data_IF_757802081830
#
_entry.id   IF_757802081830
#
_cell.length_a   1.000
_cell.length_b   1.000
_cell.length_c   1.000
_cell.angle_alpha   90.00
_cell.angle_beta   90.00
_cell.angle_gamma   90.00
#
_symmetry.space_group_name_H-M   'P 1'
#
loop_
_entity.id
_entity.type
_entity.pdbx_description
1 polymer ?
#
# COMPACT_ATOMS: atom_id res chain seq x y z
N UNK A 1 -1.08 -10.07 4.75
CA UNK A 1 -2.41 -10.19 3.22
C UNK A 1 -2.16 -8.24 2.83
N UNK A 2 -2.72 -8.30 1.77
CA UNK A 2 -2.73 -6.83 1.42
C UNK A 2 -3.93 -6.17 1.32
N UNK A 3 -3.90 -5.16 1.97
CA UNK A 3 -5.63 -4.63 1.74
C UNK A 3 -5.81 -3.61 0.63
N UNK A 4 -4.52 -2.69 0.28
CA UNK A 4 -4.85 -1.51 -0.44
C UNK A 4 -3.37 -1.38 -0.79
N UNK A 5 -3.64 -0.93 -2.91
CA UNK A 5 -2.74 -0.14 -3.03
C UNK A 5 -2.89 0.81 -3.79
N UNK A 6 -2.12 1.80 -3.61
CA UNK A 6 -2.27 2.70 -5.38
C UNK A 6 -1.71 2.32 -6.30
N UNK A 7 -3.16 2.65 -7.46
CA UNK A 7 -2.64 2.06 -8.61
C UNK A 7 -3.24 3.14 -9.13
N UNK A 8 -3.34 3.00 -11.06
CA UNK A 8 -3.88 3.91 -11.93
C UNK A 8 -3.60 3.24 -13.38
N UNK A 9 -4.41 4.16 -14.39
CA UNK A 9 -3.85 3.79 -15.88
C UNK A 9 -2.44 3.75 -15.98
N UNK A 10 -1.96 2.71 -16.86
CA UNK A 10 -0.66 2.29 -16.94
C UNK A 10 0.14 3.44 -18.14
N UNK A 11 -0.29 4.06 -18.35
CA UNK A 11 -0.07 5.09 -19.25
C UNK A 11 0.37 6.87 -17.86
N UNK A 12 -0.41 6.80 -16.95
CA UNK A 12 -0.52 7.64 -15.90
C UNK A 12 0.99 6.80 -15.00
N UNK A 13 0.86 6.34 -14.41
CA UNK A 13 1.71 5.28 -13.95
C UNK A 13 3.29 5.42 -14.27
N UNK A 14 4.24 6.55 -14.49
CA UNK A 14 5.43 6.68 -14.52
C UNK A 14 6.61 6.41 -13.65
N UNK A 15 7.76 6.12 -14.11
CA UNK A 15 8.45 5.85 -12.85
C UNK A 15 8.76 7.10 -11.92
N UNK A 16 8.21 7.97 -12.48
CA UNK A 16 8.37 9.48 -11.80
C UNK A 16 7.55 9.17 -10.84
N UNK A 17 6.40 9.00 -11.20
CA UNK A 17 4.91 9.41 -10.29
C UNK A 17 5.42 8.49 -9.38
N UNK A 18 5.75 6.94 -9.40
CA UNK A 18 5.71 5.66 -8.48
C UNK A 18 7.08 6.73 -7.29
N UNK A 19 7.88 6.93 -8.14
CA UNK A 19 9.24 8.06 -6.82
C UNK A 19 8.21 8.52 -6.00
N UNK A 20 7.72 9.43 -6.71
CA UNK A 20 6.95 10.46 -5.75
C UNK A 20 6.04 9.73 -4.64
N UNK A 21 5.27 8.88 -4.67
CA UNK A 21 4.70 8.02 -4.02
C UNK A 21 5.15 7.35 -2.82
N UNK A 22 6.67 6.72 -3.47
CA UNK A 22 7.65 6.74 -2.53
C UNK A 22 7.95 6.88 -1.34
N UNK A 23 8.97 8.10 -2.38
CA UNK A 23 9.14 9.39 -0.96
C UNK A 23 8.28 9.88 0.05
N UNK A 24 6.76 10.16 -0.73
CA UNK A 24 5.88 10.78 0.35
C UNK A 24 5.68 9.51 1.28
N UNK A 25 5.66 8.01 0.82
CA UNK A 25 5.65 6.66 2.26
C UNK A 25 6.65 7.23 3.28
N UNK A 26 7.98 7.48 2.46
CA UNK A 26 9.31 7.73 3.18
C UNK A 26 9.54 8.22 4.08
N UNK A 27 8.56 9.69 3.81
CA UNK A 27 8.33 11.13 4.34
C UNK A 27 7.18 10.84 5.38
N UNK A 28 6.29 10.14 5.62
CA UNK A 28 5.27 9.92 6.48
C UNK A 28 6.34 8.95 7.25
N UNK A 29 6.65 7.56 7.18
CA UNK A 29 7.35 7.16 7.69
C UNK A 29 8.59 7.88 8.99
N UNK A 30 9.24 8.53 8.59
CA UNK A 30 10.33 10.01 9.55
C UNK A 30 9.96 10.52 10.12
N UNK A 31 7.74 10.85 10.05
CA UNK A 31 7.41 11.75 10.40
C UNK A 31 6.27 10.66 11.68
N UNK A 32 6.61 9.71 11.41
CA UNK A 32 5.51 8.61 12.33
C UNK A 32 5.30 9.23 14.39
N UNK A 33 6.31 9.89 14.80
CA UNK A 33 5.82 9.43 16.06
C UNK A 33 5.34 11.27 16.49
N UNK A 34 5.53 12.67 15.43
CA UNK A 34 5.12 13.61 15.33
C UNK A 34 3.54 12.82 14.71
N UNK A 35 3.23 12.37 13.86
CA UNK A 35 1.66 12.56 13.79
C UNK A 35 1.39 11.41 14.38
N UNK A 36 1.80 10.44 15.36
CA UNK A 36 1.03 9.97 16.37
C UNK A 36 0.64 11.09 17.30
N UNK A 37 1.82 12.00 17.59
CA UNK A 37 1.68 12.82 18.90
C UNK A 37 0.59 13.65 18.76
N UNK A 38 -0.23 14.19 17.25
CA UNK A 38 -1.05 15.39 16.98
C UNK A 38 -2.14 14.52 16.54
N UNK A 39 -2.18 13.40 16.10
CA UNK A 39 -3.46 12.35 15.85
C UNK A 39 -4.14 12.13 16.66
N UNK A 40 -3.29 11.37 17.56
CA UNK A 40 -3.68 10.34 18.98
C UNK A 40 -4.76 11.57 19.57
N UNK A 41 -4.63 12.58 20.51
CA UNK A 41 -5.41 13.46 20.91
C UNK A 41 -6.93 13.57 20.56
N UNK A 42 -6.46 13.89 19.36
CA UNK A 42 -7.48 14.10 18.14
C UNK A 42 -8.42 12.83 18.29
N UNK A 43 -8.51 12.03 18.20
CA UNK A 43 -8.57 10.69 17.69
C UNK A 43 -9.41 10.08 18.86
N UNK A 44 -8.64 10.66 20.29
CA UNK A 44 -9.26 9.98 21.41
C UNK A 44 -8.47 8.36 22.20
N UNK A 45 -7.34 8.80 21.12
CA UNK A 45 -6.48 7.25 21.50
C UNK A 45 -5.09 7.25 22.11
N UNK A 46 -4.69 6.78 22.82
CA UNK A 46 -2.87 6.84 23.07
C UNK A 46 -2.27 7.04 21.98
N UNK A 47 -0.81 7.72 22.35
CA UNK A 47 0.39 8.04 21.44
C UNK A 47 1.17 6.78 21.32
N UNK A 48 0.98 6.18 22.66
CA UNK A 48 1.62 4.89 22.32
C UNK A 48 0.96 3.51 21.39
N UNK A 49 -0.49 3.83 21.50
CA UNK A 49 -1.18 2.82 20.54
C UNK A 49 -1.34 3.31 19.20
N UNK A 50 -1.38 4.29 18.61
CA UNK A 50 -1.27 5.03 17.45
C UNK A 50 -0.13 4.74 16.84
N UNK A 51 1.03 5.19 17.71
CA UNK A 51 2.40 4.53 17.73
C UNK A 51 2.96 3.23 17.03
N UNK A 52 2.42 2.25 17.78
CA UNK A 52 2.36 0.86 17.64
C UNK A 52 1.76 0.40 16.48
N UNK A 53 0.10 0.95 16.26
CA UNK A 53 -0.35 0.27 15.01
C UNK A 53 0.02 0.79 13.78
N UNK A 54 0.37 2.19 13.67
CA UNK A 54 1.13 2.96 12.77
C UNK A 54 2.52 2.19 11.88
N UNK A 55 3.26 1.90 13.31
CA UNK A 55 4.99 1.28 13.49
C UNK A 55 5.36 -0.32 13.28
N UNK A 56 4.29 -0.96 13.69
CA UNK A 56 4.42 -2.16 13.95
C UNK A 56 3.41 -3.27 13.31
N UNK A 57 1.96 -2.37 12.94
CA UNK A 57 1.17 -3.60 12.91
C UNK A 57 1.04 -2.81 10.99
N UNK A 58 0.39 -2.25 10.82
CA UNK A 58 0.22 -1.68 9.49
C UNK A 58 2.09 -1.87 8.38
N UNK A 59 1.97 -2.50 7.64
CA UNK A 59 3.65 -2.56 6.80
C UNK A 59 2.88 -1.52 5.39
N UNK A 60 3.70 -0.37 5.17
CA UNK A 60 3.54 0.74 4.09
C UNK A 60 4.20 0.23 3.29
N UNK A 61 5.00 -0.76 3.38
CA UNK A 61 6.33 -0.87 2.15
C UNK A 61 5.72 -2.16 1.29
N UNK A 62 5.58 -2.13 0.24
CA UNK A 62 5.22 -3.07 -0.91
C UNK A 62 6.75 -4.53 -0.61
N UNK A 63 7.33 -5.22 0.00
CA UNK A 63 7.98 -5.88 -0.84
C UNK A 63 8.16 -7.08 -0.78
N UNK A 64 9.14 -8.15 -1.12
CA UNK A 64 8.84 -9.39 -2.06
C UNK A 64 7.87 -10.10 -1.45
N UNK A 65 7.77 -10.70 0.14
CA UNK A 65 6.43 -11.33 0.67
C UNK A 65 5.16 -11.14 0.47
N UNK A 66 5.03 -9.54 0.74
CA UNK A 66 3.57 -8.62 -0.03
C UNK A 66 3.50 -8.93 -0.82
N UNK A 67 4.11 -8.48 -2.26
CA UNK A 67 4.00 -9.11 -3.36
C UNK A 67 3.58 -10.34 -3.90
N UNK A 68 3.99 -11.25 -3.44
CA UNK A 68 3.73 -12.93 -3.47
C UNK A 68 2.25 -13.03 -3.06
N UNK A 69 2.03 -12.31 -1.65
CA UNK A 69 0.79 -12.75 -1.65
C UNK A 69 -0.41 -11.80 -2.03
N UNK A 70 0.18 -11.00 -2.50
CA UNK A 70 -1.18 -10.00 -3.24
C UNK A 70 -1.27 -10.86 -5.19
N UNK A 71 0.05 -11.37 -5.74
CA UNK A 71 -0.35 -12.10 -6.88
C UNK A 71 -0.87 -13.50 -6.56
N UNK A 72 -0.38 -13.95 -5.78
CA UNK A 72 -1.70 -15.16 -5.05
C UNK A 72 -3.07 -14.60 -5.07
N UNK A 73 -3.58 -13.60 -4.45
CA UNK A 73 -4.71 -13.39 -4.11
C UNK A 73 -5.55 -13.32 -5.21
N UNK A 74 -4.74 -12.14 -6.38
CA UNK A 74 -5.18 -11.91 -7.44
C UNK A 74 -5.35 -13.09 -8.63
N UNK A 75 -4.52 -14.42 -8.38
CA UNK A 75 -4.51 -15.50 -9.44
C UNK A 75 -6.37 -16.29 -8.45
N UNK A 76 -6.25 -16.40 -7.34
CA UNK A 76 -7.47 -16.67 -6.75
C UNK A 76 -8.43 -16.47 -6.97
N UNK A 77 -8.90 -14.94 -6.83
CA UNK A 77 -9.61 -13.95 -7.26
C UNK A 77 -10.18 -14.52 -9.01
N UNK A 78 -9.24 -14.38 -10.02
CA UNK A 78 -9.74 -14.76 -11.24
C UNK A 78 -10.21 -15.62 -11.13
N UNK A 79 -9.68 -17.25 -10.83
CA UNK A 79 -10.18 -18.58 -11.31
C UNK A 79 -11.67 -18.66 -10.22
N UNK A 80 -11.69 -18.03 -9.22
CA UNK A 80 -13.10 -17.90 -8.74
C UNK A 80 -14.06 -17.41 -9.34
N UNK A 81 -13.92 -16.13 -10.22
CA UNK A 81 -14.89 -15.25 -11.38
C UNK A 81 -14.42 -15.77 -12.38
N UNK A 82 -14.06 -16.93 -12.82
CA UNK A 82 -13.68 -17.38 -14.36
C UNK A 82 -13.02 -16.29 -14.92
N UNK A 83 -11.92 -15.80 -14.81
CA UNK A 83 -11.16 -14.75 -15.38
C UNK A 83 -9.83 -15.00 -15.41
N UNK A 84 -9.64 -16.27 -15.60
CA UNK A 84 -8.15 -16.62 -15.95
C UNK A 84 -8.35 -16.82 -17.27
N UNK A 85 -6.91 -15.84 -17.71
CA UNK A 85 -6.14 -15.34 -18.90
C UNK A 85 -6.80 -13.95 -18.86
N UNK A 86 -7.37 -13.50 -18.28
CA UNK A 86 -7.59 -12.07 -18.42
C UNK A 86 -6.70 -11.22 -17.59
N UNK A 87 -6.17 -10.54 -18.26
CA UNK A 87 -5.11 -9.72 -17.39
C UNK A 87 -5.66 -8.61 -16.02
N UNK A 88 -5.05 -8.89 -14.67
CA UNK A 88 -5.90 -7.59 -13.75
C UNK A 88 -6.66 -6.57 -14.45
N UNK A 89 -7.53 -5.66 -13.33
CA UNK A 89 -8.17 -4.24 -13.88
C UNK A 89 -7.09 -4.13 -14.75
N UNK A 90 -8.10 -3.42 -16.44
CA UNK A 90 -7.04 -3.17 -17.68
C UNK A 90 -6.63 -1.84 -17.15
N UNK A 91 -5.33 -1.57 -18.08
CA UNK A 91 -4.64 -0.07 -17.98
C UNK A 91 -4.71 0.12 -16.46
N UNK A 92 -4.01 -0.67 -15.22
CA UNK A 92 -4.10 -0.17 -14.05
C UNK A 92 -2.80 -0.78 -13.66
N UNK A 93 -1.78 -0.20 -12.80
CA UNK A 93 -0.29 -0.71 -12.76
C UNK A 93 -0.74 -0.31 -10.61
N UNK A 94 -0.08 -1.28 -9.68
CA UNK A 94 0.48 -0.79 -8.52
C UNK A 94 1.48 0.55 -8.97
N UNK A 95 1.62 1.05 -8.30
CA UNK A 95 2.69 2.64 -8.04
C UNK A 95 4.16 1.79 -7.86
N UNK A 96 4.06 0.98 -6.95
CA UNK A 96 4.87 -0.01 -6.27
C UNK A 96 5.30 -0.76 -6.99
N UNK A 97 5.17 -1.24 -8.05
CA UNK A 97 5.41 -2.43 -9.37
C UNK A 97 6.37 -1.78 -10.24
N UNK A 98 6.77 -0.12 -10.62
CA UNK A 98 7.65 0.52 -11.25
C UNK A 98 8.90 0.51 -10.52
#
# INVERSE_FOLDING_TARGET
MVFAVWAGPREFVTPQVAAAFQDSCAFGLRSLERIAAEEAPARGFTVDLVRRYLGAHIVFELGAPERQGMDLFLRYARELQGLDGVAGPRGLTPASAL
#
